data_IF_781191262603
#
_entry.id   IF_781191262603
#
_cell.length_a   1.000
_cell.length_b   1.000
_cell.length_c   1.000
_cell.angle_alpha   90.00
_cell.angle_beta   90.00
_cell.angle_gamma   90.00
#
_symmetry.space_group_name_H-M   'P 1'
#
loop_
_entity.id
_entity.type
_entity.pdbx_description
1 polymer ?
#
# COMPACT_ATOMS: atom_id res chain seq x y z
N UNK A 1 12.97 72.66 16.74
CA UNK A 1 12.60 71.26 16.64
C UNK A 1 13.54 70.66 15.76
N UNK A 2 13.85 69.79 16.55
CA UNK A 2 14.95 68.94 15.51
C UNK A 2 14.23 67.52 14.76
N UNK A 3 13.70 67.34 13.67
CA UNK A 3 13.36 66.04 13.72
C UNK A 3 14.38 65.52 12.96
N UNK A 4 14.87 64.09 13.84
CA UNK A 4 15.72 63.09 13.63
C UNK A 4 15.07 62.11 12.68
N UNK A 5 15.11 62.02 11.51
CA UNK A 5 14.84 61.12 10.42
C UNK A 5 15.49 59.73 10.84
N UNK A 6 14.97 58.61 11.52
CA UNK A 6 15.73 57.56 11.23
C UNK A 6 15.82 56.43 9.87
N UNK A 7 17.04 56.72 9.39
CA UNK A 7 17.52 56.43 8.38
C UNK A 7 16.92 54.84 8.06
N UNK A 8 16.04 54.11 7.50
CA UNK A 8 15.75 52.48 7.20
C UNK A 8 16.87 52.10 6.85
N UNK A 9 17.88 51.19 7.27
CA UNK A 9 18.69 50.63 6.69
C UNK A 9 18.40 49.40 5.43
N UNK A 10 18.54 49.84 4.16
CA UNK A 10 17.19 48.57 3.14
C UNK A 10 18.70 47.64 3.06
N UNK A 11 18.73 46.64 3.68
CA UNK A 11 19.25 45.44 3.68
C UNK A 11 19.07 44.74 2.46
N UNK A 12 19.98 44.62 1.51
CA UNK A 12 19.65 43.70 0.19
C UNK A 12 20.11 42.60 0.24
N UNK A 13 19.44 41.88 -0.26
CA UNK A 13 19.91 39.85 -0.46
C UNK A 13 21.18 39.91 -1.30
N UNK A 14 22.28 39.64 -0.93
CA UNK A 14 23.45 39.43 -1.85
C UNK A 14 23.32 37.87 -3.11
N UNK A 15 24.36 38.13 -3.87
CA UNK A 15 24.40 37.73 -4.85
C UNK A 15 24.74 35.83 -4.33
N UNK A 16 26.06 36.51 -3.44
CA UNK A 16 27.05 35.08 -2.25
C UNK A 16 25.58 34.47 -1.71
N UNK A 17 25.11 34.99 -1.22
CA UNK A 17 23.71 34.19 -0.04
C UNK A 17 22.61 33.27 -0.82
N UNK A 18 22.63 34.04 -2.33
CA UNK A 18 21.65 33.29 -2.97
C UNK A 18 22.70 31.52 -3.97
N UNK A 19 23.70 31.92 -4.15
CA UNK A 19 24.33 30.84 -4.76
C UNK A 19 24.76 30.05 -3.77
N UNK A 20 25.60 30.50 -2.29
CA UNK A 20 25.45 29.82 -1.25
C UNK A 20 24.41 28.79 -0.82
N UNK A 21 23.15 29.07 -1.04
CA UNK A 21 21.85 28.80 -0.54
C UNK A 21 21.64 27.17 -1.56
N UNK A 22 22.06 28.07 -3.01
CA UNK A 22 21.71 26.92 -3.97
C UNK A 22 22.35 26.08 -3.87
N UNK A 23 24.25 26.02 -3.58
CA UNK A 23 24.93 25.26 -3.50
C UNK A 23 24.60 24.37 -2.40
N UNK A 24 23.69 24.88 -1.23
CA UNK A 24 23.57 23.63 0.00
C UNK A 24 22.37 22.62 -0.64
N UNK A 25 21.18 23.10 -1.41
CA UNK A 25 19.90 22.74 -1.29
C UNK A 25 20.17 21.64 -2.21
N UNK A 26 21.53 21.99 -3.26
CA UNK A 26 21.77 21.02 -4.05
C UNK A 26 22.05 19.39 -3.87
N UNK A 27 23.17 19.72 -2.38
CA UNK A 27 23.80 18.72 -1.93
C UNK A 27 22.44 18.25 -1.26
N UNK A 28 21.90 18.79 -0.16
CA UNK A 28 20.80 18.13 0.45
C UNK A 28 19.51 17.08 -0.66
N UNK A 29 19.36 17.97 -1.82
CA UNK A 29 18.10 17.16 -2.23
C UNK A 29 18.96 15.17 -2.87
N UNK A 30 20.19 15.55 -3.12
CA UNK A 30 21.07 14.52 -4.01
C UNK A 30 21.64 13.33 -2.57
N UNK A 31 21.50 13.82 -1.55
CA UNK A 31 21.35 12.78 -0.77
C UNK A 31 20.39 12.19 -0.03
N UNK A 32 18.96 13.04 0.15
CA UNK A 32 17.68 13.12 0.57
C UNK A 32 16.62 12.03 -0.08
N UNK A 33 16.93 12.51 -1.38
CA UNK A 33 15.82 11.60 -2.60
C UNK A 33 16.19 10.29 -2.45
N UNK A 34 16.99 9.91 -2.75
CA UNK A 34 17.50 8.22 -2.78
C UNK A 34 16.36 7.44 -1.60
N UNK A 35 16.95 8.02 -0.57
CA UNK A 35 16.29 7.42 1.06
C UNK A 35 14.52 7.75 1.01
N UNK A 36 14.12 8.75 0.50
CA UNK A 36 12.53 9.10 0.23
C UNK A 36 12.11 7.64 -0.28
N UNK A 37 12.86 7.32 -1.90
CA UNK A 37 11.75 6.47 -2.55
C UNK A 37 11.74 4.90 -2.10
N UNK A 38 12.77 4.71 -1.04
CA UNK A 38 12.54 3.63 -0.54
C UNK A 38 12.05 2.90 0.43
N UNK A 39 11.34 4.22 1.56
CA UNK A 39 10.59 4.50 2.34
C UNK A 39 9.12 4.68 1.98
N UNK A 40 8.77 5.14 0.76
CA UNK A 40 7.53 5.23 0.09
C UNK A 40 7.41 3.84 -0.41
N UNK A 41 8.17 2.95 -0.84
CA UNK A 41 7.82 1.26 -1.12
C UNK A 41 7.85 0.29 -0.18
N UNK A 42 8.21 0.62 0.50
CA UNK A 42 8.11 -0.05 2.04
C UNK A 42 7.00 0.00 2.51
N UNK A 43 6.35 1.27 2.50
CA UNK A 43 5.03 1.53 2.77
C UNK A 43 4.18 0.92 2.14
N UNK A 44 4.50 1.12 0.64
CA UNK A 44 3.47 0.46 -0.18
C UNK A 44 3.24 -0.89 0.13
N UNK A 45 4.61 -1.74 -0.17
CA UNK A 45 4.15 -3.02 0.72
C UNK A 45 3.71 -3.54 2.07
N UNK A 46 3.87 -2.82 2.70
CA UNK A 46 3.78 -2.83 4.30
C UNK A 46 1.40 -2.82 3.91
N UNK A 47 0.78 -1.84 3.43
CA UNK A 47 -0.11 -1.82 3.01
C UNK A 47 -0.86 -3.00 2.02
N UNK A 48 -0.01 -3.21 1.24
CA UNK A 48 -0.66 -4.35 0.66
C UNK A 48 -0.39 -5.89 1.79
N UNK A 49 0.22 -6.62 2.42
CA UNK A 49 0.50 -7.05 3.59
C UNK A 49 -0.82 -6.96 4.55
N UNK A 50 -1.45 -5.77 4.85
CA UNK A 50 -2.01 -5.19 5.82
C UNK A 50 -3.45 -5.59 4.87
N UNK A 51 -3.27 -5.96 3.84
CA UNK A 51 -4.93 -5.71 2.74
C UNK A 51 -4.52 -7.69 3.09
N UNK A 52 -3.77 -8.20 2.72
CA UNK A 52 -3.64 -9.85 2.48
C UNK A 52 -3.84 -10.35 4.17
N UNK A 53 -3.52 -9.31 5.27
CA UNK A 53 -3.83 -9.81 6.48
C UNK A 53 -5.41 -9.45 6.85
N UNK A 54 -6.14 -8.74 6.25
CA UNK A 54 -7.28 -8.27 6.21
C UNK A 54 -7.85 -9.53 5.51
N UNK A 55 -7.84 -9.92 4.20
CA UNK A 55 -8.15 -10.78 3.52
C UNK A 55 -8.07 -12.13 4.56
N UNK A 56 -7.29 -12.38 5.44
CA UNK A 56 -7.11 -13.60 5.90
C UNK A 56 -7.84 -13.84 7.29
N UNK A 57 -8.28 -12.60 7.74
CA UNK A 57 -9.87 -12.06 8.73
C UNK A 57 -10.82 -12.66 8.00
N UNK A 58 -11.46 -12.31 6.81
CA UNK A 58 -12.60 -12.36 6.78
C UNK A 58 -12.51 -13.78 6.02
N UNK A 59 -11.77 -14.13 5.47
CA UNK A 59 -11.19 -15.59 5.55
C UNK A 59 -11.44 -16.84 6.39
N UNK A 60 -11.11 -16.83 7.77
CA UNK A 60 -11.12 -17.42 8.72
C UNK A 60 -13.02 -16.92 9.75
N UNK A 61 -13.15 -15.37 9.57
CA UNK A 61 -14.88 -15.64 9.43
C UNK A 61 -15.70 -15.93 9.24
N UNK A 62 -15.52 -16.30 7.48
CA UNK A 62 -16.29 -16.98 7.13
C UNK A 62 -16.21 -18.31 6.92
N UNK A 63 -14.76 -19.27 7.77
CA UNK A 63 -14.74 -20.55 8.57
C UNK A 63 -15.33 -20.68 9.46
N UNK A 64 -15.76 -19.69 10.13
CA UNK A 64 -16.13 -20.07 11.83
C UNK A 64 -17.80 -20.29 11.44
N UNK A 65 -18.23 -20.00 9.89
CA UNK A 65 -19.57 -19.95 10.04
C UNK A 65 -20.03 -20.79 9.08
N UNK A 66 -19.40 -21.70 8.28
CA UNK A 66 -19.37 -22.13 7.26
C UNK A 66 -18.73 -23.42 7.50
N UNK A 67 -17.41 -23.72 8.40
CA UNK A 67 -16.86 -24.80 8.69
C UNK A 67 -15.79 -24.91 7.59
N UNK A 68 -15.61 -24.18 6.59
CA UNK A 68 -15.10 -24.26 5.15
C UNK A 68 -14.53 -22.83 4.60
N UNK A 69 -13.45 -23.08 4.29
CA UNK A 69 -13.04 -21.77 3.31
C UNK A 69 -14.17 -21.82 2.14
N UNK A 70 -14.16 -20.75 1.20
CA UNK A 70 -15.07 -19.92 0.69
C UNK A 70 -13.92 -20.31 -0.90
N UNK A 71 -14.95 -21.35 -2.46
CA UNK A 71 -14.46 -22.04 -2.99
C UNK A 71 -13.69 -20.55 -4.09
N UNK A 72 -14.35 -19.37 -3.98
CA UNK A 72 -13.81 -18.15 -4.84
C UNK A 72 -14.00 -16.66 -4.02
N UNK A 73 -13.16 -15.67 -3.82
CA UNK A 73 -13.94 -14.39 -3.52
C UNK A 73 -15.44 -13.71 -4.02
N UNK A 74 -15.95 -14.85 -4.54
CA UNK A 74 -17.53 -14.09 -5.01
C UNK A 74 -18.37 -14.52 -4.09
N UNK A 75 -18.00 -16.18 -3.40
CA UNK A 75 -18.74 -16.20 -2.30
C UNK A 75 -18.27 -15.55 -0.91
N UNK A 76 -17.20 -15.79 -0.81
CA UNK A 76 -16.33 -14.54 0.20
C UNK A 76 -17.27 -13.27 0.38
N UNK A 77 -17.39 -12.45 -0.77
CA UNK A 77 -18.01 -11.24 -0.66
C UNK A 77 -19.51 -11.07 -0.26
N UNK A 78 -20.38 -12.19 -0.81
CA UNK A 78 -21.81 -12.35 -0.65
C UNK A 78 -21.69 -12.84 0.70
N UNK A 79 -21.19 -13.32 1.16
CA UNK A 79 -21.08 -13.97 2.80
C UNK A 79 -20.57 -12.72 3.93
N UNK A 80 -19.66 -11.99 3.38
CA UNK A 80 -19.31 -11.04 3.97
C UNK A 80 -20.31 -9.66 3.93
N UNK A 81 -20.63 -9.34 2.90
CA UNK A 81 -21.96 -8.55 2.52
C UNK A 81 -23.58 -8.46 3.46
N UNK A 82 -23.86 -10.10 3.37
CA UNK A 82 -24.72 -10.58 3.91
C UNK A 82 -24.69 -10.87 5.36
N UNK A 83 -23.42 -10.73 6.12
CA UNK A 83 -23.15 -10.83 7.45
C UNK A 83 -22.03 -9.75 8.30
N UNK A 84 -21.90 -8.03 7.23
CA UNK A 84 -21.88 -7.10 7.19
C UNK A 84 -20.23 -7.00 7.79
N UNK A 85 -19.17 -8.09 7.38
CA UNK A 85 -17.87 -7.95 7.51
C UNK A 85 -16.75 -7.82 6.36
N UNK A 86 -17.43 -7.45 5.29
CA UNK A 86 -17.05 -6.98 4.16
C UNK A 86 -16.64 -5.31 4.24
N UNK A 87 -14.84 -5.90 4.23
CA UNK A 87 -13.82 -4.94 4.40
C UNK A 87 -13.31 -3.80 3.37
N UNK A 88 -13.79 -2.56 3.41
CA UNK A 88 -12.61 -1.98 2.26
C UNK A 88 -11.08 -1.87 2.33
N UNK A 89 -10.78 -2.56 1.12
CA UNK A 89 -9.06 -2.38 0.87
C UNK A 89 -8.91 -1.14 0.14
N UNK A 90 -7.54 -0.69 0.43
CA UNK A 90 -6.59 0.59 -0.69
C UNK A 90 -5.68 0.06 -1.08
N UNK A 91 -5.63 -0.15 -2.84
CA UNK A 91 -4.65 -0.27 -3.87
C UNK A 91 -3.37 0.66 -2.99
N UNK A 92 -2.25 0.08 -3.01
CA UNK A 92 -0.81 1.20 -2.48
C UNK A 92 -0.54 1.58 -4.25
N UNK A 93 -0.24 1.17 -4.88
CA UNK A 93 -0.04 1.84 -6.01
C UNK A 93 -0.98 2.49 -6.96
N UNK A 94 -2.39 3.06 -7.36
CA UNK A 94 -3.09 3.47 -7.82
C UNK A 94 -4.06 4.25 -6.94
N UNK A 95 -4.26 4.09 -5.48
CA UNK A 95 -5.19 4.91 -4.35
C UNK A 95 -6.31 4.53 -4.30
N UNK A 96 -7.02 2.94 -5.37
CA UNK A 96 -8.07 2.60 -5.45
C UNK A 96 -8.80 1.85 -4.49
N UNK A 97 -9.95 2.09 -4.25
CA UNK A 97 -10.89 1.67 -2.81
C UNK A 97 -11.81 1.30 -2.90
N UNK A 98 -12.39 0.33 -2.55
CA UNK A 98 -13.43 -0.54 -2.66
C UNK A 98 -13.89 -1.75 -1.88
N UNK A 99 -14.34 -2.67 -2.03
CA UNK A 99 -15.04 -4.03 -1.42
C UNK A 99 -14.99 -5.19 -1.94
N UNK A 100 -14.65 -6.61 -1.67
CA UNK A 100 -14.87 -7.17 -2.67
C UNK A 100 -16.04 -7.61 -3.43
N UNK A 101 -16.43 -7.70 -4.27
CA UNK A 101 -17.26 -7.72 -5.48
C UNK A 101 -17.63 -6.01 -6.17
N UNK A 102 -16.85 -4.88 -5.87
CA UNK A 102 -17.17 -3.87 -6.88
C UNK A 102 -16.12 -3.99 -7.95
N UNK A 103 -16.54 -3.01 -8.57
CA UNK A 103 -15.72 -2.80 -9.51
C UNK A 103 -14.23 -2.34 -9.09
N UNK A 104 -13.96 -2.01 -8.28
CA UNK A 104 -12.57 -1.32 -7.44
C UNK A 104 -12.43 -2.19 -6.67
N UNK A 105 -12.42 -3.80 -6.66
CA UNK A 105 -11.81 -4.72 -5.48
C UNK A 105 -11.04 -4.28 -5.57
N UNK A 106 -9.98 -5.26 -4.60
CA UNK A 106 -8.55 -4.70 -3.85
C UNK A 106 -8.10 -6.36 -3.71
N UNK A 107 -8.61 -7.05 -4.18
CA UNK A 107 -7.90 -8.83 -3.84
C UNK A 107 -9.15 -9.06 -4.88
N UNK A 108 -8.78 -10.81 -5.65
CA UNK A 108 -9.60 -11.48 -6.59
C UNK A 108 -8.78 -12.76 -6.20
N UNK A 109 -9.07 -13.45 -6.83
CA UNK A 109 -8.81 -15.13 -7.08
C UNK A 109 -7.86 -15.40 -7.78
N UNK A 110 -6.51 -15.98 -7.19
CA UNK A 110 -5.13 -15.70 -7.39
C UNK A 110 -4.91 -16.45 -9.07
N UNK A 111 -4.46 -15.71 -9.95
CA UNK A 111 -4.07 -15.98 -10.89
C UNK A 111 -2.23 -15.04 -11.00
N UNK A 112 -1.75 -15.56 -12.25
CA UNK A 112 0.23 -14.85 -11.96
C UNK A 112 0.58 -15.59 -13.46
N UNK A 113 0.92 -13.87 -13.93
CA UNK A 113 0.56 -12.34 -13.11
C UNK A 113 -0.72 -12.12 -12.51
N UNK A 114 -0.94 -11.44 -11.85
CA UNK A 114 -2.12 -10.56 -11.39
C UNK A 114 -2.26 -8.85 -11.31
N UNK A 115 -3.32 -8.65 -10.79
CA UNK A 115 -3.47 -7.14 -10.95
C UNK A 115 -2.28 -6.73 -9.69
N UNK A 116 -1.29 -5.47 -10.59
CA UNK A 116 -0.76 -5.05 -9.30
C UNK A 116 -1.28 -4.46 -7.79
N UNK A 117 -0.75 -4.62 -6.77
CA UNK A 117 -1.04 -4.13 -5.30
C UNK A 117 -2.43 -5.28 -4.68
N UNK A 118 -2.63 -5.92 -5.73
CA UNK A 118 -4.30 -6.92 -5.14
C UNK A 118 -3.76 -7.93 -4.24
N UNK A 119 -4.58 -8.65 -3.42
CA UNK A 119 -3.99 -9.74 -2.67
C UNK A 119 -4.69 -10.82 -3.68
N UNK A 120 -4.40 -11.84 -4.10
CA UNK A 120 -4.81 -13.04 -4.34
C UNK A 120 -5.18 -14.41 -3.54
N UNK A 121 -6.27 -14.72 -3.69
CA UNK A 121 -6.68 -15.93 -3.02
C UNK A 121 -6.69 -17.48 -3.51
N UNK A 122 -5.88 -18.17 -3.40
CA UNK A 122 -5.77 -20.07 -3.88
C UNK A 122 -6.51 -20.24 -2.98
N UNK A 123 -8.27 -20.62 -3.36
CA UNK A 123 -8.01 -22.06 -2.59
C UNK A 123 -7.77 -23.32 -2.81
N UNK A 124 -7.32 -24.32 -1.76
CA UNK A 124 -6.63 -25.09 -1.67
C UNK A 124 -7.40 -26.39 -1.17
N UNK A 125 -8.15 -26.10 -0.32
CA UNK A 125 -9.13 -27.26 -0.04
C UNK A 125 -9.82 -26.64 0.93
N UNK A 126 -10.88 -27.36 1.96
CA UNK A 126 -11.72 -26.74 2.63
C UNK A 126 -11.16 -26.31 3.91
N UNK A 127 -10.09 -26.81 4.01
CA UNK A 127 -9.46 -26.33 5.55
C UNK A 127 -8.62 -25.66 4.72
N UNK A 128 -7.67 -25.39 3.82
CA UNK A 128 -6.43 -24.83 3.27
C UNK A 128 -6.84 -23.34 2.32
N UNK A 129 -6.05 -23.04 2.55
CA UNK A 129 -5.69 -21.96 1.90
C UNK A 129 -4.38 -21.29 1.57
N UNK A 130 -4.32 -20.50 0.39
CA UNK A 130 -3.29 -19.67 0.55
C UNK A 130 -3.17 -17.94 0.04
N UNK A 131 -2.92 -17.34 0.63
CA UNK A 131 -2.98 -15.72 0.18
C UNK A 131 -1.71 -14.77 -0.25
N UNK A 132 -1.97 -14.47 -1.53
CA UNK A 132 -0.70 -13.71 -2.05
C UNK A 132 -0.46 -12.16 -2.44
N UNK A 133 0.44 -11.47 -2.22
CA UNK A 133 0.16 -10.35 -2.82
C UNK A 133 0.96 -9.67 -4.09
N UNK A 134 0.35 -9.45 -4.88
CA UNK A 134 1.26 -8.74 -6.17
C UNK A 134 1.53 -7.25 -6.20
N UNK A 135 3.15 -7.10 -6.21
CA UNK A 135 3.93 -6.30 -6.33
C UNK A 135 3.53 -5.02 -7.67
N UNK A 136 4.28 -4.19 -7.72
CA UNK A 136 3.66 -3.49 -8.88
C UNK A 136 3.61 -3.80 -10.14
N UNK A 137 4.32 -4.91 -10.76
CA UNK A 137 4.27 -5.36 -11.94
C UNK A 137 3.63 -6.82 -12.43
N UNK A 138 2.61 -6.98 -11.22
CA UNK A 138 1.62 -7.85 -10.94
C UNK A 138 2.07 -9.49 -10.34
N UNK A 139 3.81 -9.35 -10.50
CA UNK A 139 4.10 -10.85 -9.46
C UNK A 139 3.22 -11.19 -8.74
N UNK A 140 3.89 -12.26 -7.85
CA UNK A 140 3.69 -12.48 -6.18
C UNK A 140 4.80 -11.95 -5.50
N UNK A 141 4.74 -11.35 -4.42
CA UNK A 141 5.92 -10.82 -3.45
C UNK A 141 6.70 -11.98 -3.25
N UNK A 142 7.95 -11.74 -3.37
CA UNK A 142 8.96 -12.54 -2.39
C UNK A 142 9.62 -11.89 -1.61
N UNK A 143 10.06 -13.00 -0.78
CA UNK A 143 11.14 -12.77 0.41
C UNK A 143 11.93 -13.87 0.06
N UNK A 144 13.22 -13.72 0.28
CA UNK A 144 14.46 -14.20 0.46
C UNK A 144 14.62 -15.45 -0.83
N UNK A 145 13.99 -15.05 -1.99
CA UNK A 145 13.96 -15.66 -3.04
C UNK A 145 12.43 -16.49 -3.27
N UNK A 146 12.00 -16.62 -2.40
CA UNK A 146 10.90 -17.57 -2.22
C UNK A 146 9.30 -16.48 -2.49
N UNK A 147 8.10 -16.90 -3.53
CA UNK A 147 6.83 -16.35 -2.80
C UNK A 147 6.37 -16.78 -1.72
N UNK A 148 6.44 -14.78 -1.27
CA UNK A 148 5.54 -14.51 0.07
C UNK A 148 4.39 -15.14 -0.23
N UNK A 149 3.84 -15.80 1.14
CA UNK A 149 2.37 -16.49 1.11
C UNK A 149 2.01 -16.36 2.31
N UNK A 150 0.72 -15.61 2.80
CA UNK A 150 -0.18 -16.38 3.93
C UNK A 150 -1.22 -17.48 3.90
N UNK A 151 -0.53 -18.84 4.69
CA UNK A 151 -1.22 -19.49 4.94
C UNK A 151 -1.81 -19.98 6.03
N UNK A 152 -2.75 -20.98 6.29
CA UNK A 152 -3.63 -21.46 7.33
C UNK A 152 -2.98 -22.99 7.97
N UNK A 153 -2.38 -23.29 6.87
CA UNK A 153 -1.44 -24.89 7.23
C UNK A 153 -0.04 -24.99 6.06
#
# INVERSE_FOLDING_TARGET
MRRQSSARSTKGFTIIELMTAIVILTVLVMVGVPNFIGRVNKAKEAQLMSNMRMLVVMLETYRADWMEFPQNLADLSAAADAKGYNKEGVNPFNSAKGKLGSPQVWAIDFVNPGPAGYAGYEYVGPTQYRVYGYDKDGLPLKRDGQIFKLTNG
#
